data_IF_080705801334
#
_entry.id   IF_080705801334
#
_cell.length_a   1.000
_cell.length_b   1.000
_cell.length_c   1.000
_cell.angle_alpha   90.00
_cell.angle_beta   90.00
_cell.angle_gamma   90.00
#
_symmetry.space_group_name_H-M   'P 1'
#
loop_
_entity.id
_entity.type
_entity.pdbx_description
1 polymer ?
#
# COMPACT_ATOMS: atom_id res chain seq x y z
N UNK A 1 14.34 -29.00 -1.83
CA UNK A 1 14.79 -28.71 -0.73
C UNK A 1 13.62 -28.23 0.21
N UNK A 2 13.12 -29.12 1.11
CA UNK A 2 11.98 -29.85 1.80
C UNK A 2 11.34 -28.32 2.40
N UNK A 3 9.92 -27.97 2.21
CA UNK A 3 9.07 -27.08 2.72
C UNK A 3 8.47 -27.74 4.33
N UNK A 4 9.48 -26.88 5.30
CA UNK A 4 8.46 -27.57 6.50
C UNK A 4 6.83 -26.02 6.84
N UNK A 5 6.28 -27.02 6.30
CA UNK A 5 4.96 -26.22 6.87
C UNK A 5 4.40 -26.67 8.23
N UNK A 6 4.82 -25.45 9.23
CA UNK A 6 4.77 -25.68 10.28
C UNK A 6 2.68 -24.45 10.68
N UNK A 7 2.35 -25.57 10.56
CA UNK A 7 0.85 -24.83 11.09
C UNK A 7 0.85 -24.91 12.76
N UNK A 8 1.22 -23.76 13.82
CA UNK A 8 1.04 -23.58 14.84
C UNK A 8 0.08 -23.15 14.95
N UNK A 9 -0.91 -23.67 14.93
CA UNK A 9 -2.80 -23.05 15.17
C UNK A 9 -2.54 -22.78 17.10
N UNK A 10 -2.12 -21.50 17.16
CA UNK A 10 -2.26 -20.92 18.35
C UNK A 10 -3.76 -21.02 19.15
N UNK A 11 -4.20 -21.09 20.48
CA UNK A 11 -5.33 -21.00 20.89
C UNK A 11 -6.10 -19.51 20.76
N UNK A 12 -5.78 -19.13 20.24
CA UNK A 12 -6.07 -17.24 19.65
C UNK A 12 -6.78 -17.36 17.99
N UNK A 13 -6.89 -18.54 17.20
CA UNK A 13 -7.32 -18.38 16.27
C UNK A 13 -6.47 -17.81 15.18
N UNK A 14 -5.23 -17.22 15.18
CA UNK A 14 -4.75 -16.83 14.20
C UNK A 14 -3.29 -17.82 13.34
N UNK A 15 -3.66 -17.19 12.19
CA UNK A 15 -2.29 -17.99 11.79
C UNK A 15 -1.55 -17.40 11.66
N UNK A 16 0.46 -17.71 11.93
CA UNK A 16 1.57 -17.39 11.77
C UNK A 16 2.09 -17.64 10.65
N UNK A 17 2.34 -16.92 9.62
CA UNK A 17 3.28 -17.07 8.66
C UNK A 17 4.95 -17.03 9.10
N UNK A 18 5.98 -17.79 8.70
CA UNK A 18 7.34 -17.28 9.69
C UNK A 18 8.21 -17.35 7.74
N UNK A 19 8.80 -16.51 7.31
CA UNK A 19 9.76 -16.35 6.73
C UNK A 19 11.05 -15.82 6.76
N UNK A 20 11.92 -16.67 6.36
CA UNK A 20 13.22 -16.27 6.13
C UNK A 20 13.63 -15.56 5.60
N UNK A 21 14.67 -14.07 6.17
CA UNK A 21 14.50 -12.90 4.93
C UNK A 21 15.60 -13.27 3.99
N UNK A 22 15.24 -12.98 2.48
CA UNK A 22 16.38 -13.01 1.47
C UNK A 22 17.79 -11.93 1.83
N UNK A 23 18.70 -11.88 0.81
CA UNK A 23 19.59 -11.20 0.67
C UNK A 23 19.63 -9.48 0.86
N UNK A 24 18.32 -9.01 0.40
CA UNK A 24 18.01 -7.87 0.20
C UNK A 24 17.17 -7.32 1.26
N UNK A 25 16.84 -8.27 2.37
CA UNK A 25 15.43 -8.18 3.57
C UNK A 25 14.08 -7.35 2.83
N UNK A 26 13.77 -7.50 1.21
CA UNK A 26 12.70 -6.70 1.04
C UNK A 26 11.59 -6.89 1.65
N UNK A 27 10.99 -7.93 2.11
CA UNK A 27 9.82 -7.64 3.08
C UNK A 27 9.89 -6.68 4.04
N UNK A 28 11.11 -6.60 4.75
CA UNK A 28 11.09 -5.77 5.38
C UNK A 28 11.07 -3.92 5.31
N UNK A 29 11.59 -4.00 3.83
CA UNK A 29 12.17 -2.30 3.54
C UNK A 29 10.44 -2.04 2.77
N UNK A 30 10.17 -3.26 2.07
CA UNK A 30 8.44 -2.84 1.85
C UNK A 30 7.75 -2.65 2.92
N UNK A 31 7.53 -3.49 3.94
CA UNK A 31 6.67 -3.21 5.17
C UNK A 31 7.23 -1.53 5.55
N UNK A 32 8.35 -1.19 5.62
CA UNK A 32 8.71 0.23 6.04
C UNK A 32 8.63 1.61 4.90
N UNK A 33 8.24 1.51 4.06
CA UNK A 33 7.98 1.61 2.58
C UNK A 33 6.20 1.76 2.72
N UNK A 34 5.40 0.92 3.54
CA UNK A 34 4.08 1.21 3.49
C UNK A 34 3.32 1.97 4.70
N UNK A 35 4.61 1.46 5.47
CA UNK A 35 4.16 2.35 6.73
C UNK A 35 4.23 3.95 7.35
N UNK A 36 5.69 4.22 5.81
CA UNK A 36 5.51 5.86 5.78
C UNK A 36 4.33 5.98 4.58
N UNK A 37 3.85 5.81 3.57
CA UNK A 37 2.91 5.99 2.89
C UNK A 37 1.46 6.20 3.75
N UNK A 38 1.32 5.31 4.32
CA UNK A 38 -0.06 5.48 5.68
C UNK A 38 0.69 6.86 6.74
N UNK A 39 1.33 7.04 6.48
CA UNK A 39 1.41 8.18 7.37
C UNK A 39 1.64 9.54 6.60
N UNK A 40 1.87 9.54 5.20
CA UNK A 40 1.70 10.45 4.46
C UNK A 40 0.28 10.81 4.22
N UNK A 41 -0.94 10.25 4.08
CA UNK A 41 -2.13 10.40 4.07
C UNK A 41 -3.22 9.65 4.88
N UNK A 42 -4.08 9.89 5.21
CA UNK A 42 -5.19 9.05 6.21
C UNK A 42 -6.07 8.56 4.57
N UNK A 43 -6.30 9.13 3.59
CA UNK A 43 -6.84 8.52 2.37
C UNK A 43 -6.29 7.29 2.10
N UNK A 44 -4.80 7.02 1.87
CA UNK A 44 -4.96 5.71 1.85
C UNK A 44 -5.37 4.24 1.96
N UNK A 45 -5.49 4.62 3.37
CA UNK A 45 -6.07 3.30 4.54
C UNK A 45 -7.47 3.29 4.11
N UNK A 46 -7.92 4.64 3.88
CA UNK A 46 -9.74 4.63 3.61
C UNK A 46 -9.89 3.94 2.44
N UNK A 47 -9.19 3.88 1.16
CA UNK A 47 -9.35 4.00 0.05
C UNK A 47 -9.01 2.19 -0.65
N UNK A 48 -7.76 1.85 0.23
CA UNK A 48 -7.18 0.53 0.46
C UNK A 48 -8.07 -0.39 1.41
N UNK A 49 -9.64 0.08 2.44
CA UNK A 49 -10.10 -0.78 2.86
C UNK A 49 -11.31 -0.86 1.99
N UNK A 50 -12.03 -0.32 1.61
CA UNK A 50 -12.91 -0.14 0.77
C UNK A 50 -12.92 -1.09 -1.00
N UNK A 51 -11.45 -0.78 -1.51
CA UNK A 51 -11.15 -1.55 -2.49
C UNK A 51 -10.74 -3.02 -1.80
N UNK A 52 -10.21 -3.32 -0.79
CA UNK A 52 -10.35 -4.76 -0.38
C UNK A 52 -11.29 -5.25 -0.40
N UNK A 53 -12.28 -4.69 0.63
CA UNK A 53 -14.02 -5.06 0.59
C UNK A 53 -14.53 -5.20 -0.52
N UNK A 54 -14.45 -4.66 -2.08
CA UNK A 54 -15.15 -4.54 -3.27
C UNK A 54 -14.60 -5.68 -4.03
N UNK A 55 -12.81 -5.76 -3.66
CA UNK A 55 -12.93 -7.09 -4.58
C UNK A 55 -12.56 -8.25 -3.82
N UNK A 56 -13.11 -8.22 -2.49
CA UNK A 56 -13.27 -9.77 -1.92
C UNK A 56 -15.11 -9.90 -2.47
N UNK A 57 -15.37 -9.04 -2.33
CA UNK A 57 -17.14 -9.17 -2.89
C UNK A 57 -17.11 -9.15 -4.06
N UNK A 58 -16.45 -9.23 -4.93
CA UNK A 58 -15.95 -9.74 -6.43
C UNK A 58 -15.27 -10.59 -6.55
N UNK A 59 -15.08 -11.53 -5.91
CA UNK A 59 -14.06 -12.76 -5.80
C UNK A 59 -13.03 -12.87 -6.41
N UNK A 60 -12.22 -11.61 -6.31
CA UNK A 60 -10.88 -11.24 -7.06
C UNK A 60 -10.04 -11.54 -6.26
N UNK A 61 -9.78 -12.10 -5.04
CA UNK A 61 -9.04 -11.90 -4.05
C UNK A 61 -8.59 -13.36 -3.71
N UNK A 62 -7.51 -13.92 -3.92
CA UNK A 62 -6.88 -15.32 -3.88
C UNK A 62 -5.36 -15.56 -3.98
N UNK A 63 -4.58 -14.96 -4.01
CA UNK A 63 -3.02 -15.62 -4.00
C UNK A 63 -2.48 -16.66 -3.94
N UNK A 64 -3.07 -17.41 -3.42
CA UNK A 64 -2.78 -18.83 -3.47
C UNK A 64 -3.50 -19.42 -4.78
N UNK A 65 -4.72 -19.02 -5.72
CA UNK A 65 -4.68 -19.56 -6.76
C UNK A 65 -4.49 -18.60 -7.58
N UNK A 66 -3.60 -17.81 -8.10
CA UNK A 66 -3.24 -17.01 -8.65
C UNK A 66 -4.02 -15.44 -8.76
N UNK A 67 -5.36 -15.14 -8.16
CA UNK A 67 -5.77 -14.12 -7.88
C UNK A 67 -4.90 -13.01 -7.17
N UNK A 68 -5.80 -11.85 -6.62
CA UNK A 68 -4.70 -10.07 -6.15
C UNK A 68 -4.63 -10.90 -5.22
N UNK A 69 -3.67 -10.87 -4.76
CA UNK A 69 -2.61 -10.72 -3.08
C UNK A 69 -3.59 -8.97 -2.55
N UNK A 70 -3.66 -8.87 -1.14
CA UNK A 70 -3.76 -7.58 -0.09
C UNK A 70 -2.95 -6.70 -0.70
N UNK A 71 -1.54 -7.25 -1.10
CA UNK A 71 -0.57 -6.36 -1.12
C UNK A 71 -0.06 -5.51 -2.70
N UNK A 72 -0.98 -6.62 -3.47
CA UNK A 72 -0.94 -5.94 -4.90
C UNK A 72 -2.35 -4.74 -4.71
N UNK A 73 -3.33 -4.62 -4.07
CA UNK A 73 -4.70 -4.03 -4.00
C UNK A 73 -3.89 -2.66 -3.38
N UNK A 74 -2.50 -2.58 -2.24
CA UNK A 74 -2.44 -1.81 -1.99
C UNK A 74 -1.33 -0.93 -2.51
N UNK A 75 -0.98 -1.79 -3.77
CA UNK A 75 0.57 -0.98 -4.69
C UNK A 75 -0.51 -0.80 -5.74
N UNK A 76 -2.10 -1.39 -5.92
CA UNK A 76 -2.74 -0.69 -7.24
C UNK A 76 -3.15 1.02 -6.19
N UNK A 77 -3.45 1.25 -4.99
CA UNK A 77 -4.73 1.60 -4.83
C UNK A 77 -3.32 2.79 -4.14
N UNK A 78 -1.92 3.12 -4.13
CA UNK A 78 -0.41 4.02 -3.92
C UNK A 78 -0.38 4.11 -5.31
N UNK A 79 -0.22 3.52 -6.20
CA UNK A 79 -0.31 4.05 -7.86
C UNK A 79 -1.73 4.96 -8.40
N UNK A 80 -2.72 4.90 -8.05
CA UNK A 80 -3.75 5.18 -8.53
C UNK A 80 -3.81 6.96 -7.40
N UNK A 81 -3.62 7.01 -6.65
CA UNK A 81 -3.00 8.04 -5.46
C UNK A 81 -1.66 8.82 -6.05
N UNK A 82 -1.08 8.07 -6.66
CA UNK A 82 0.03 9.00 -7.71
C UNK A 82 0.08 9.53 -8.89
N UNK A 83 -1.02 8.78 -9.62
CA UNK A 83 -1.50 8.98 -10.88
C UNK A 83 -2.38 10.72 -10.99
N UNK A 84 -1.21 11.32 -11.63
CA UNK A 84 -1.62 12.63 -12.14
C UNK A 84 -3.40 12.37 -13.16
N UNK A 85 -3.17 11.70 -13.84
CA UNK A 85 -4.22 11.27 -15.19
C UNK A 85 -5.52 10.81 -14.49
N UNK A 86 -5.36 9.83 -13.08
CA UNK A 86 -6.52 9.96 -12.12
C UNK A 86 -7.12 11.01 -10.95
N UNK A 87 -6.24 11.65 -10.73
CA UNK A 87 -6.42 12.65 -9.80
C UNK A 87 -5.49 14.28 -10.15
N UNK A 88 -6.58 14.53 -10.98
CA UNK A 88 -6.35 16.10 -11.61
C UNK A 88 -6.83 17.19 -10.55
N UNK A 89 -6.50 18.00 -10.02
CA UNK A 89 -5.03 18.53 -10.69
C UNK A 89 -3.52 18.39 -10.18
N UNK A 90 -3.57 17.56 -8.95
CA UNK A 90 -2.75 17.01 -7.71
C UNK A 90 -2.62 15.82 -7.50
N UNK A 91 -1.67 14.99 -7.80
CA UNK A 91 -1.68 13.71 -6.62
C UNK A 91 -1.86 13.97 -5.43
N UNK A 92 -2.38 12.58 -4.61
CA UNK A 92 -2.57 12.85 -3.66
C UNK A 92 -1.05 12.33 -3.03
N UNK A 93 -0.17 11.55 -3.35
CA UNK A 93 0.67 10.73 -2.71
C UNK A 93 1.83 11.13 -4.20
N UNK A 94 3.08 11.20 -2.85
CA UNK A 94 4.61 11.73 -3.96
C UNK A 94 4.99 10.40 -4.05
N UNK A 95 5.87 9.65 -5.28
CA UNK A 95 6.66 8.78 -5.31
C UNK A 95 7.61 8.86 -4.08
N UNK A 96 7.72 8.28 -3.10
CA UNK A 96 8.25 7.89 -1.71
C UNK A 96 9.83 7.20 -2.01
N UNK A 97 10.60 6.81 -2.49
CA UNK A 97 11.18 6.33 -3.53
C UNK A 97 12.20 7.35 -3.98
N UNK A 98 11.57 8.09 -4.39
CA UNK A 98 12.59 9.25 -5.37
C UNK A 98 12.54 10.94 -4.86
N UNK A 99 11.56 10.95 -4.01
CA UNK A 99 11.15 12.37 -2.77
C UNK A 99 12.11 12.26 -1.70
N UNK A 100 11.75 10.98 -0.94
CA UNK A 100 12.50 11.04 0.12
C UNK A 100 13.21 9.24 0.26
N UNK A 101 14.13 9.62 -0.43
CA UNK A 101 15.01 8.39 -0.85
C UNK A 101 16.20 8.19 0.28
N UNK A 102 16.37 8.97 1.20
CA UNK A 102 17.12 8.97 2.28
C UNK A 102 16.26 8.01 3.95
N UNK A 103 15.29 8.19 3.46
CA UNK A 103 14.13 7.31 4.25
C UNK A 103 13.83 5.57 3.84
N UNK A 104 13.38 5.66 2.73
CA UNK A 104 13.04 4.81 2.37
C UNK A 104 14.06 4.01 1.16
N UNK A 105 14.82 4.45 0.48
CA UNK A 105 15.98 3.89 -0.31
C UNK A 105 16.70 2.75 0.21
N UNK A 106 17.06 2.10 -0.87
CA UNK A 106 17.59 0.72 -0.30
C UNK A 106 19.12 0.54 -0.28
N UNK A 107 19.77 1.93 -0.29
CA UNK A 107 21.12 2.57 0.24
C UNK A 107 20.91 2.43 1.98
N UNK A 108 19.72 2.55 2.13
CA UNK A 108 19.91 2.50 4.11
C UNK A 108 19.96 1.05 4.58
N UNK A 109 21.27 1.39 5.40
CA UNK A 109 21.29 0.19 6.06
C UNK A 109 20.29 -0.79 6.81
N UNK A 110 20.11 -2.09 6.72
CA UNK A 110 19.11 -3.01 7.01
C UNK A 110 18.59 -2.51 8.52
N UNK A 111 19.31 -2.13 9.38
CA UNK A 111 19.38 -2.53 10.85
C UNK A 111 18.99 -1.33 11.31
N UNK A 112 19.02 -0.05 10.08
CA UNK A 112 18.27 1.23 10.54
C UNK A 112 16.84 1.11 10.23
N UNK A 113 16.53 0.19 9.48
CA UNK A 113 15.18 0.06 9.19
C UNK A 113 14.56 -0.32 10.34
N UNK A 114 14.87 -1.65 10.46
CA UNK A 114 14.41 -2.53 12.17
C UNK A 114 14.40 -1.47 12.59
N UNK A 115 15.28 -0.78 12.89
CA UNK A 115 15.58 0.53 14.20
C UNK A 115 14.02 1.00 14.13
N UNK A 116 13.74 1.38 13.47
CA UNK A 116 12.53 2.50 12.53
C UNK A 116 11.45 1.60 12.52
N UNK A 117 11.30 0.58 12.13
CA UNK A 117 10.26 -0.29 12.39
C UNK A 117 10.03 -0.39 14.19
N UNK A 118 11.00 -0.98 14.44
CA UNK A 118 10.49 -0.75 16.32
C UNK A 118 10.73 0.15 17.45
N UNK A 119 11.04 1.55 16.91
CA UNK A 119 10.30 3.19 17.56
C UNK A 119 8.90 3.26 16.66
N UNK A 120 8.18 3.08 18.29
CA UNK A 120 6.92 3.53 18.09
C UNK A 120 6.48 4.97 17.70
N UNK A 121 6.78 5.29 16.06
CA UNK A 121 6.69 6.56 15.76
C UNK A 121 5.25 6.87 15.41
N UNK A 122 4.64 7.75 17.03
CA UNK A 122 3.52 8.72 16.48
C UNK A 122 3.68 9.24 15.03
N UNK A 123 2.52 10.52 15.38
CA UNK A 123 2.15 11.42 14.21
C UNK A 123 3.42 12.30 13.90
N UNK A 124 4.14 12.05 14.32
CA UNK A 124 5.23 12.93 13.96
C UNK A 124 5.71 13.36 12.68
N UNK A 125 6.04 12.72 12.34
CA UNK A 125 5.89 12.02 10.59
C UNK A 125 5.28 12.70 9.40
N UNK A 126 4.07 12.77 9.72
CA UNK A 126 2.96 13.14 9.25
C UNK A 126 3.03 14.65 9.14
N UNK A 127 3.38 15.13 9.42
CA UNK A 127 3.75 16.88 9.64
C UNK A 127 4.89 17.26 8.96
N UNK A 128 5.99 16.15 8.20
CA UNK A 128 6.97 16.68 7.64
C UNK A 128 6.73 16.32 6.02
N UNK A 129 5.80 14.87 5.98
CA UNK A 129 5.19 14.67 4.67
C UNK A 129 3.91 15.81 4.04
N UNK A 130 3.41 16.18 4.95
CA UNK A 130 2.50 17.24 4.71
C UNK A 130 3.22 18.40 3.80
N UNK A 131 4.16 18.86 4.90
CA UNK A 131 4.87 20.44 4.18
C UNK A 131 5.43 20.73 3.42
N UNK A 132 6.18 19.11 2.92
CA UNK A 132 7.25 19.23 1.91
C UNK A 132 6.07 19.10 0.44
N UNK A 133 5.03 18.24 0.54
CA UNK A 133 4.38 17.97 -0.44
C UNK A 133 2.81 18.51 -0.35
N UNK A 134 3.28 20.41 -0.84
CA UNK A 134 1.82 20.67 -0.32
C UNK A 134 1.20 21.16 -1.93
N UNK A 135 0.39 19.78 -2.30
CA UNK A 135 -0.49 20.21 -2.97
C UNK A 135 -1.99 20.26 -2.42
N UNK A 136 -1.58 21.67 -2.28
CA UNK A 136 -2.96 22.55 -1.32
C UNK A 136 -4.59 22.57 -2.15
N UNK A 137 -4.69 21.00 -2.71
CA UNK A 137 -5.45 20.58 -2.96
C UNK A 137 -6.70 19.59 -1.74
N UNK A 138 -7.72 19.93 -1.84
CA UNK A 138 -8.71 19.31 -0.88
C UNK A 138 -8.99 18.39 -2.06
N UNK A 139 -9.32 17.40 -2.26
CA UNK A 139 -9.28 16.59 -3.60
C UNK A 139 -10.68 15.57 -2.53
N UNK A 140 -11.92 16.24 -3.24
CA UNK A 140 -12.93 16.03 -2.87
C UNK A 140 -13.25 14.88 -2.79
N UNK A 141 -13.92 14.06 -1.70
CA UNK A 141 -14.55 12.67 -1.58
C UNK A 141 -15.02 11.93 -2.55
N UNK A 142 -15.98 12.89 -3.13
CA UNK A 142 -16.84 12.78 -4.34
C UNK A 142 -16.31 12.26 -5.77
N UNK A 143 -15.01 13.24 -5.79
CA UNK A 143 -13.88 13.35 -7.48
C UNK A 143 -13.58 11.95 -7.14
N UNK A 144 -12.62 11.54 -5.86
CA UNK A 144 -11.85 10.54 -5.78
C UNK A 144 -12.93 9.28 -5.33
N UNK A 145 -13.80 8.98 -5.54
CA UNK A 145 -14.74 8.16 -5.80
C UNK A 145 -15.39 8.29 -7.26
N UNK A 146 -16.03 9.49 -7.75
CA UNK A 146 -15.82 9.55 -9.49
C UNK A 146 -14.86 8.88 -10.01
N UNK A 147 -13.65 8.85 -9.87
CA UNK A 147 -12.58 8.73 -10.39
C UNK A 147 -12.13 6.86 -10.18
N UNK A 148 -12.22 6.79 -8.99
CA UNK A 148 -12.47 5.02 -8.97
C UNK A 148 -13.52 4.51 -9.75
N UNK A 149 -14.64 4.35 -10.20
CA UNK A 149 -16.13 4.44 -10.39
C UNK A 149 -15.36 5.04 -12.26
N UNK A 150 -15.05 5.84 -12.36
CA UNK A 150 -14.83 6.00 -13.71
C UNK A 150 -13.40 5.18 -14.33
N UNK A 151 -12.62 4.91 -13.61
CA UNK A 151 -11.50 4.18 -14.44
C UNK A 151 -11.57 2.77 -13.49
N UNK A 152 -12.12 2.35 -12.86
CA UNK A 152 -11.89 0.63 -12.65
C UNK A 152 -13.13 -0.04 -12.80
N UNK A 153 -14.63 0.86 -12.47
CA UNK A 153 -15.64 0.11 -12.82
C UNK A 153 -16.49 0.77 -14.35
N UNK A 154 -16.33 1.43 -14.65
CA UNK A 154 -16.71 1.38 -16.27
C UNK A 154 -15.45 1.19 -17.23
N UNK A 155 -14.07 1.09 -16.87
CA UNK A 155 -13.05 0.26 -17.98
C UNK A 155 -13.42 -1.37 -17.52
N UNK A 156 -14.19 -1.42 -16.25
CA UNK A 156 -14.15 -3.25 -16.52
C UNK A 156 -15.47 -3.79 -17.32
N UNK A 157 -16.66 -2.72 -17.55
CA UNK A 157 -17.66 -2.71 -18.60
C UNK A 157 -17.19 -2.83 -20.13
N UNK A 158 -15.69 -2.45 -20.40
CA UNK A 158 -15.44 -2.40 -21.59
C UNK A 158 -14.66 -4.08 -21.97
N UNK A 159 -14.68 -4.86 -20.99
CA UNK A 159 -13.33 -5.94 -20.96
C UNK A 159 -14.56 -7.24 -20.73
N UNK A 160 -15.76 -7.63 -20.71
CA UNK A 160 -16.43 -8.39 -21.35
C UNK A 160 -17.73 -8.67 -22.39
N UNK A 161 -17.32 -7.68 -23.59
CA UNK A 161 -17.66 -7.72 -24.79
C UNK A 161 -16.91 -7.60 -25.47
N UNK A 162 -16.27 -8.89 -25.95
CA UNK A 162 -15.24 -9.77 -27.14
C UNK A 162 -15.64 -11.16 -26.68
#
# INVERSE_FOLDING_TARGET
MRDFHGNGDFKIGQNIDIQFPDDQFQAIRNTNLIRHYVQCDSRLSRLFLYLRMLFDALEIRNSKYGLLSSYHILLLTIHFLQSEQALFPWPVLPVLCKTHSNLVGAHIPIDDVVSTLDSAQGPVGAFLFVKDYRGSGTVDKRRLFFAIWTHFVVGFRHAHTF
#
